data_IF_351505278566
#
_entry.id   IF_351505278566
#
_cell.length_a   1.000
_cell.length_b   1.000
_cell.length_c   1.000
_cell.angle_alpha   90.00
_cell.angle_beta   90.00
_cell.angle_gamma   90.00
#
_symmetry.space_group_name_H-M   'P 1'
#
loop_
_entity.id
_entity.type
_entity.pdbx_description
1 polymer ?
#
# COMPACT_ATOMS: atom_id res chain seq x y z
N UNK A 1 19.28 6.46 4.72
CA UNK A 1 17.39 6.24 5.60
C UNK A 1 16.95 5.41 4.92
N UNK A 2 16.30 4.18 4.91
CA UNK A 2 15.94 2.80 4.52
C UNK A 2 14.46 2.47 4.14
N UNK A 3 13.75 2.90 3.48
CA UNK A 3 12.34 3.31 2.81
C UNK A 3 11.74 2.04 2.33
N UNK A 4 10.44 1.57 2.98
CA UNK A 4 9.99 -0.04 2.50
C UNK A 4 8.99 0.28 1.95
N UNK A 5 8.27 -0.11 0.77
CA UNK A 5 6.82 -0.76 0.31
C UNK A 5 6.71 -1.33 1.59
N UNK A 6 4.87 -1.87 1.83
CA UNK A 6 4.63 -2.43 2.42
C UNK A 6 3.49 -3.66 2.02
N UNK A 7 3.19 -3.75 1.19
CA UNK A 7 2.02 -4.80 0.53
C UNK A 7 3.34 -5.54 -0.10
N UNK A 8 2.78 -6.77 0.14
CA UNK A 8 3.80 -7.54 -0.52
C UNK A 8 5.57 -7.52 -0.96
N UNK A 9 5.62 -6.67 -0.07
CA UNK A 9 7.15 -6.71 0.84
C UNK A 9 7.53 -6.86 2.14
N UNK A 10 6.37 -5.94 2.91
CA UNK A 10 6.73 -6.37 4.57
C UNK A 10 5.51 -7.94 4.97
N UNK A 11 4.90 -7.56 3.78
CA UNK A 11 3.63 -8.24 4.31
C UNK A 11 2.66 -8.93 3.11
N UNK A 12 1.87 -10.28 3.17
CA UNK A 12 1.12 -10.87 1.65
C UNK A 12 -0.14 -11.24 2.63
N UNK A 13 -0.76 -11.76 1.97
CA UNK A 13 -1.96 -12.44 2.45
C UNK A 13 -2.11 -14.02 1.58
N UNK A 14 -1.24 -14.72 2.94
CA UNK A 14 -1.20 -16.32 2.48
C UNK A 14 -2.25 -17.34 2.43
N UNK A 15 -3.69 -16.42 3.28
CA UNK A 15 -4.73 -17.29 3.40
C UNK A 15 -5.99 -16.43 3.21
N UNK A 16 -5.91 -15.87 2.13
CA UNK A 16 -6.99 -14.85 1.73
C UNK A 16 -8.72 -15.96 2.17
N UNK A 17 -9.91 -15.50 2.85
CA UNK A 17 -11.10 -15.55 2.53
C UNK A 17 -11.51 -15.81 1.01
N UNK A 18 -12.23 -16.98 0.79
CA UNK A 18 -12.81 -17.23 -0.56
C UNK A 18 -13.71 -15.69 -0.97
N UNK A 19 -13.81 -15.73 -2.30
CA UNK A 19 -13.89 -14.32 -2.85
C UNK A 19 -15.57 -14.06 -2.56
N UNK A 20 -16.74 -15.09 -2.69
CA UNK A 20 -17.90 -15.16 -1.91
C UNK A 20 -18.17 -14.99 -0.58
N UNK A 21 -16.88 -14.97 0.57
CA UNK A 21 -17.04 -14.75 2.24
C UNK A 21 -16.75 -13.05 1.57
N UNK A 22 -15.85 -12.66 0.99
CA UNK A 22 -15.49 -11.31 1.33
C UNK A 22 -16.61 -10.24 0.21
N UNK A 23 -16.96 -10.55 -0.81
CA UNK A 23 -17.88 -10.19 -1.21
C UNK A 23 -19.40 -9.78 -0.54
N UNK A 24 -19.52 -11.03 0.42
CA UNK A 24 -20.91 -11.40 1.02
C UNK A 24 -20.33 -10.17 2.60
N UNK A 25 -19.78 -10.29 2.84
CA UNK A 25 -19.24 -9.41 4.15
C UNK A 25 -19.02 -7.96 3.54
N UNK A 26 -18.78 -7.83 2.43
CA UNK A 26 -18.68 -6.10 1.59
C UNK A 26 -19.52 -5.56 1.49
N UNK A 27 -21.04 -6.74 1.12
CA UNK A 27 -22.57 -6.17 0.96
C UNK A 27 -23.12 -6.30 2.14
N UNK A 28 -22.99 -7.01 2.92
CA UNK A 28 -23.48 -6.87 4.36
C UNK A 28 -23.04 -5.39 5.30
N UNK A 29 -22.07 -5.24 5.07
CA UNK A 29 -21.82 -3.92 5.68
C UNK A 29 -21.99 -2.75 5.01
N UNK A 30 -21.90 -2.56 3.19
CA UNK A 30 -22.93 -1.24 3.09
C UNK A 30 -23.72 -1.40 3.27
N UNK A 31 -24.48 -2.69 2.68
CA UNK A 31 -26.08 -2.44 3.04
C UNK A 31 -26.66 -2.34 4.39
N UNK A 32 -25.74 -2.58 5.72
CA UNK A 32 -26.19 -1.81 7.01
C UNK A 32 -25.61 -0.52 7.05
N UNK A 33 -25.26 -0.38 6.23
CA UNK A 33 -24.88 1.75 6.65
C UNK A 33 -25.64 2.71 5.80
N UNK A 34 -26.29 1.99 4.77
CA UNK A 34 -26.91 2.55 3.47
C UNK A 34 -28.57 2.80 4.27
N UNK A 35 -28.63 1.41 4.79
CA UNK A 35 -30.06 1.35 6.01
C UNK A 35 -30.04 2.45 7.22
N UNK A 36 -28.86 2.43 7.80
CA UNK A 36 -28.71 3.48 8.57
C UNK A 36 -28.92 4.64 8.16
N UNK A 37 -28.74 5.05 7.00
CA UNK A 37 -29.29 6.06 6.60
C UNK A 37 -30.92 6.52 5.88
N UNK A 38 -31.24 5.99 6.03
CA UNK A 38 -33.12 5.80 6.15
C UNK A 38 -33.24 5.35 4.44
N UNK A 39 -32.08 4.47 3.88
CA UNK A 39 -32.54 4.29 2.37
C UNK A 39 -32.64 2.14 2.34
N UNK A 40 -33.92 2.11 1.52
CA UNK A 40 -34.32 0.88 1.43
C UNK A 40 -32.79 0.17 0.40
N UNK A 41 -32.75 -1.21 0.49
CA UNK A 41 -31.44 -1.70 -0.14
C UNK A 41 -32.19 -2.78 -1.08
N UNK A 42 -32.82 -2.54 -1.75
CA UNK A 42 -33.09 -3.43 -3.15
C UNK A 42 -33.35 -2.81 -4.56
N UNK A 43 -33.62 -3.62 -5.69
CA UNK A 43 -33.02 -3.78 -6.85
C UNK A 43 -32.23 -2.87 -7.08
N UNK A 44 -31.50 -1.94 -7.37
CA UNK A 44 -30.46 -1.06 -8.55
C UNK A 44 -29.32 -1.16 -6.96
N UNK A 45 -29.76 -0.70 -6.04
CA UNK A 45 -28.90 -0.32 -5.09
C UNK A 45 -27.93 -2.08 -4.23
N UNK A 46 -29.12 -3.01 -4.79
CA UNK A 46 -28.40 -4.36 -3.84
C UNK A 46 -26.86 -4.08 -4.78
N UNK A 47 -26.71 -3.35 -5.56
CA UNK A 47 -25.35 -4.05 -6.50
C UNK A 47 -24.44 -2.91 -6.12
N UNK A 48 -24.70 -2.01 -5.02
CA UNK A 48 -23.94 -1.12 -5.15
C UNK A 48 -22.21 -1.10 -5.01
N UNK A 49 -22.40 -2.03 -3.51
CA UNK A 49 -21.03 -2.96 -3.28
C UNK A 49 -20.36 -3.12 -4.44
N UNK A 50 -20.64 -3.67 -5.37
CA UNK A 50 -20.18 -4.60 -6.41
C UNK A 50 -19.81 -3.46 -7.36
N UNK A 51 -20.37 -2.42 -7.64
CA UNK A 51 -20.05 -1.45 -8.29
C UNK A 51 -19.01 -0.47 -8.08
N UNK A 52 -19.12 -0.50 -6.68
CA UNK A 52 -18.13 0.40 -5.65
C UNK A 52 -16.59 -0.13 -6.30
N UNK A 53 -16.68 -1.45 -6.18
CA UNK A 53 -15.59 -2.92 -6.37
C UNK A 53 -15.06 -2.29 -8.07
N UNK A 54 -16.04 -2.31 -8.86
CA UNK A 54 -15.38 -2.53 -10.40
C UNK A 54 -14.86 -0.67 -10.47
N UNK A 55 -15.84 0.36 -10.15
CA UNK A 55 -14.98 1.81 -10.14
C UNK A 55 -13.66 2.25 -9.54
N UNK A 56 -13.63 1.88 -8.13
CA UNK A 56 -12.78 1.41 -7.34
C UNK A 56 -10.99 0.31 -8.47
N UNK A 57 -11.69 -0.47 -9.18
CA UNK A 57 -10.31 -1.35 -9.79
C UNK A 57 -9.97 -0.43 -11.11
N UNK A 58 -11.43 0.30 -11.47
CA UNK A 58 -10.68 0.99 -13.25
C UNK A 58 -10.42 2.29 -12.63
N UNK A 59 -10.67 3.00 -12.00
CA UNK A 59 -9.71 4.35 -11.70
C UNK A 59 -8.66 4.28 -10.68
N UNK A 60 -8.37 3.02 -10.21
CA UNK A 60 -6.86 2.57 -9.26
C UNK A 60 -6.48 2.55 -10.71
N UNK A 61 -6.26 1.77 -11.82
CA UNK A 61 -5.94 1.27 -12.94
C UNK A 61 -5.51 2.89 -13.91
N UNK A 62 -6.42 3.20 -13.53
CA UNK A 62 -6.40 4.59 -14.77
C UNK A 62 -5.10 5.30 -14.35
N UNK A 63 -5.64 5.31 -12.89
CA UNK A 63 -4.23 6.43 -12.61
C UNK A 63 -2.84 5.78 -12.37
N UNK A 64 -2.88 4.47 -11.48
CA UNK A 64 -1.55 3.75 -11.71
C UNK A 64 -0.76 4.09 -13.44
N UNK A 65 -1.64 3.72 -14.03
CA UNK A 65 -1.11 3.54 -15.60
C UNK A 65 -0.77 5.10 -16.31
N UNK A 66 -1.61 6.08 -15.66
CA UNK A 66 -1.66 7.51 -16.25
C UNK A 66 -0.91 8.14 -15.09
N UNK A 67 -0.96 9.15 -14.34
CA UNK A 67 -0.64 10.55 -14.10
C UNK A 67 -0.14 10.24 -12.49
N UNK A 68 -0.67 8.86 -12.36
CA UNK A 68 -0.39 8.69 -10.81
C UNK A 68 -0.86 9.26 -9.74
N UNK A 69 -2.34 10.22 -9.94
CA UNK A 69 -2.58 10.88 -9.11
C UNK A 69 -3.55 9.96 -8.22
N UNK A 70 -3.57 10.12 -6.83
CA UNK A 70 -4.67 9.49 -5.72
C UNK A 70 -5.82 9.42 -6.58
N UNK A 71 -6.68 8.06 -6.92
CA UNK A 71 -8.02 8.77 -7.49
C UNK A 71 -9.08 9.18 -6.35
N UNK A 72 -8.72 9.09 -5.35
CA UNK A 72 -9.48 9.52 -4.17
C UNK A 72 -10.74 8.43 -3.42
N UNK A 73 -10.62 7.07 -3.47
CA UNK A 73 -11.67 6.59 -2.60
C UNK A 73 -13.00 6.70 -2.12
N UNK A 74 -13.19 7.65 -1.64
CA UNK A 74 -14.10 7.92 -0.94
C UNK A 74 -14.95 9.01 -1.45
N UNK A 75 -14.85 9.77 -2.54
CA UNK A 75 -15.01 10.58 -3.85
C UNK A 75 -15.87 9.28 -5.51
N UNK A 76 -14.91 8.49 -5.11
CA UNK A 76 -15.29 6.94 -5.85
C UNK A 76 -16.13 6.61 -5.28
N UNK A 77 -16.89 6.29 -3.95
CA UNK A 77 -18.24 5.66 -3.33
C UNK A 77 -19.29 6.91 -3.49
N UNK A 78 -18.83 7.79 -3.50
CA UNK A 78 -19.98 9.02 -3.52
C UNK A 78 -20.32 8.92 -4.85
N UNK A 79 -19.50 9.06 -6.11
CA UNK A 79 -19.89 9.11 -7.42
C UNK A 79 -20.53 8.07 -7.57
N UNK A 80 -20.35 6.49 -7.44
CA UNK A 80 -21.19 5.28 -7.73
C UNK A 80 -22.47 5.68 -7.10
N UNK A 81 -22.24 5.89 -4.97
CA UNK A 81 -23.66 6.07 -4.61
C UNK A 81 -24.81 6.81 -5.55
N UNK A 82 -24.50 8.33 -6.15
CA UNK A 82 -25.51 8.88 -6.49
C UNK A 82 -25.63 8.25 -7.87
N UNK A 83 -25.19 7.35 -8.60
CA UNK A 83 -26.08 6.53 -9.47
C UNK A 83 -26.58 5.79 -8.99
N UNK A 84 -26.75 4.88 -7.83
CA UNK A 84 -27.42 4.33 -6.97
C UNK A 84 -28.84 5.38 -6.40
N UNK A 85 -29.05 6.53 -6.57
CA UNK A 85 -29.81 7.51 -6.07
C UNK A 85 -29.91 7.68 -4.79
N UNK A 86 -28.21 8.11 -4.32
CA UNK A 86 -27.80 8.13 -2.94
C UNK A 86 -26.54 9.51 -3.11
N UNK A 87 -27.95 10.52 -2.36
CA UNK A 87 -26.96 12.04 -2.25
C UNK A 87 -26.42 12.21 -1.49
N UNK A 88 -25.04 11.54 -0.87
CA UNK A 88 -24.04 11.56 0.41
C UNK A 88 -23.30 12.53 0.13
N UNK A 89 -23.01 13.51 1.70
CA UNK A 89 -21.70 14.20 2.39
C UNK A 89 -21.08 13.52 2.05
N UNK A 90 -19.60 14.35 2.03
CA UNK A 90 -17.65 14.19 2.22
C UNK A 90 -17.88 12.98 3.20
N UNK A 91 -18.56 12.86 4.49
CA UNK A 91 -18.74 12.28 5.33
C UNK A 91 -19.31 10.84 5.53
N UNK A 92 -19.71 10.88 4.70
CA UNK A 92 -21.05 9.44 3.76
C UNK A 92 -19.71 8.75 3.11
N UNK A 93 -19.65 9.39 2.44
CA UNK A 93 -18.94 9.27 1.56
C UNK A 93 -17.39 8.28 2.09
N UNK A 94 -16.90 8.81 3.05
CA UNK A 94 -16.08 8.14 3.92
C UNK A 94 -16.46 6.83 4.48
N UNK A 95 -17.31 7.23 5.44
CA UNK A 95 -18.26 6.19 5.93
C UNK A 95 -18.46 4.45 5.16
N UNK A 96 -18.89 5.15 4.17
CA UNK A 96 -19.22 4.13 2.78
C UNK A 96 -17.92 3.07 2.52
N UNK A 97 -16.77 3.81 1.93
CA UNK A 97 -15.33 3.85 1.94
C UNK A 97 -14.80 2.65 2.94
N UNK A 98 -14.61 3.50 4.14
CA UNK A 98 -14.97 2.39 5.20
C UNK A 98 -15.94 1.04 5.88
N UNK A 99 -17.11 0.88 5.35
CA UNK A 99 -17.50 0.07 5.56
C UNK A 99 -17.16 -0.91 4.93
N UNK A 100 -16.93 -0.87 2.89
CA UNK A 100 -16.49 -1.37 1.92
C UNK A 100 -15.45 -1.95 2.12
N UNK A 101 -14.16 -0.98 2.44
CA UNK A 101 -13.09 -1.66 2.81
C UNK A 101 -13.00 -2.64 4.27
N UNK A 102 -12.90 -3.97 3.54
CA UNK A 102 -12.63 -4.83 4.42
C UNK A 102 -11.31 -4.88 5.68
N UNK A 103 -10.24 -4.19 4.89
CA UNK A 103 -8.68 -4.18 6.12
C UNK A 103 -8.25 -5.47 6.01
N UNK A 104 -6.48 -5.16 6.40
CA UNK A 104 -6.23 -6.19 5.75
C UNK A 104 -5.95 -7.34 6.79
N UNK A 105 -7.07 -7.28 8.35
CA UNK A 105 -7.13 -8.20 9.03
C UNK A 105 -7.86 -9.15 8.65
N UNK A 106 -9.33 -8.66 8.35
CA UNK A 106 -10.64 -9.44 7.67
C UNK A 106 -9.86 -10.49 6.45
N UNK A 107 -8.43 -9.95 5.70
CA UNK A 107 -8.18 -10.21 4.56
C UNK A 107 -6.87 -11.41 4.69
N UNK A 108 -6.53 -11.80 6.28
CA UNK A 108 -5.55 -12.66 6.74
C UNK A 108 -4.62 -12.36 6.62
N UNK A 109 -4.22 -10.93 6.65
CA UNK A 109 -2.78 -10.29 6.14
C UNK A 109 -1.61 -11.03 7.42
N UNK A 110 -0.65 -10.80 7.11
CA UNK A 110 0.80 -11.58 7.50
C UNK A 110 1.71 -11.02 7.38
N UNK A 111 3.01 -10.39 8.17
CA UNK A 111 4.30 -10.07 7.87
C UNK A 111 4.77 -11.74 7.37
N UNK A 112 6.20 -11.31 6.55
CA UNK A 112 7.07 -12.38 6.34
C UNK A 112 7.60 -12.33 7.92
N UNK A 113 8.51 -13.57 7.58
CA UNK A 113 8.62 -14.21 8.72
C UNK A 113 10.14 -13.40 9.21
N UNK A 114 10.63 -12.93 8.35
CA UNK A 114 12.15 -12.32 8.41
C UNK A 114 12.02 -10.77 8.74
N UNK A 115 10.72 -10.29 8.76
CA UNK A 115 10.84 -8.96 8.76
C UNK A 115 10.70 -8.53 9.74
N UNK A 116 10.15 -8.80 10.50
CA UNK A 116 10.49 -7.83 12.14
C UNK A 116 12.07 -7.95 12.57
N UNK A 117 12.75 -9.25 12.47
CA UNK A 117 13.63 -9.10 13.06
C UNK A 117 14.76 -8.36 11.96
N UNK A 118 14.70 -8.40 10.87
CA UNK A 118 15.28 -7.54 9.98
C UNK A 118 15.01 -6.06 10.01
N UNK A 119 13.96 -5.67 10.08
CA UNK A 119 13.90 -4.00 10.86
C UNK A 119 14.47 -3.57 12.09
N UNK A 120 14.58 -4.44 12.88
CA UNK A 120 15.06 -4.65 14.33
C UNK A 120 16.60 -4.74 14.20
N UNK A 121 17.12 -5.37 13.22
CA UNK A 121 18.37 -5.32 13.38
C UNK A 121 19.13 -3.62 12.25
N UNK A 122 18.18 -3.47 11.17
CA UNK A 122 18.79 -2.35 10.87
C UNK A 122 18.49 -1.25 11.53
N UNK A 123 17.88 -0.80 12.55
CA UNK A 123 17.75 0.19 13.61
C UNK A 123 18.71 -0.21 14.18
N UNK A 124 19.35 -1.69 14.98
CA UNK A 124 20.04 -1.77 16.17
C UNK A 124 21.60 -0.98 15.16
N UNK A 125 21.38 -0.64 13.96
CA UNK A 125 23.01 -0.87 13.34
C UNK A 125 22.76 1.04 13.03
N UNK A 126 22.11 1.24 13.89
CA UNK A 126 21.62 3.04 13.45
C UNK A 126 20.60 3.38 12.09
N UNK A 127 20.29 2.78 11.28
CA UNK A 127 19.44 3.16 10.13
C UNK A 127 18.23 3.31 10.44
N UNK A 128 17.50 4.85 10.28
CA UNK A 128 16.28 5.16 10.46
C UNK A 128 15.32 4.53 9.51
N UNK A 129 14.27 4.15 9.64
CA UNK A 129 13.53 3.47 8.81
C UNK A 129 11.95 4.45 8.58
N UNK A 130 11.37 4.33 7.08
CA UNK A 130 10.30 4.92 6.84
C UNK A 130 9.60 4.00 6.15
N UNK A 131 8.17 4.20 5.95
CA UNK A 131 7.37 3.40 4.38
C UNK A 131 7.51 4.97 3.62
N UNK A 132 6.85 4.22 2.35
CA UNK A 132 5.95 4.86 1.60
C UNK A 132 5.20 3.73 0.61
N UNK A 133 3.86 3.89 0.62
CA UNK A 133 2.59 2.93 0.28
C UNK A 133 1.53 3.46 -0.39
N UNK A 134 1.14 2.80 -1.30
CA UNK A 134 0.33 3.17 -2.09
C UNK A 134 -1.15 2.44 -1.55
N UNK A 135 -1.92 3.40 -1.24
CA UNK A 135 -2.62 2.71 -0.27
C UNK A 135 -4.42 3.93 -0.23
N UNK A 136 -5.62 3.43 -0.24
CA UNK A 136 -6.73 4.27 0.07
C UNK A 136 -7.30 4.66 1.24
N UNK A 137 -6.35 4.23 2.37
CA UNK A 137 -6.87 4.42 3.53
C UNK A 137 -5.64 5.13 4.83
N UNK A 138 -5.86 5.57 5.57
CA UNK A 138 -4.83 6.17 6.74
C UNK A 138 -5.48 6.50 7.96
N UNK A 139 -4.69 6.93 8.71
CA UNK A 139 -5.57 7.64 10.12
C UNK A 139 -5.66 6.29 11.10
N UNK A 140 -6.79 6.62 12.41
CA UNK A 140 -6.36 5.62 13.41
C UNK A 140 -6.50 4.40 13.13
N UNK A 141 -7.13 3.84 11.94
CA UNK A 141 -7.47 2.72 11.40
C UNK A 141 -6.18 1.66 11.05
N UNK A 142 -5.48 2.81 10.39
CA UNK A 142 -4.03 2.07 9.93
C UNK A 142 -3.63 2.36 10.16
N UNK A 143 -3.13 3.17 11.89
CA UNK A 143 -2.08 3.19 12.63
C UNK A 143 -2.12 1.94 13.97
N UNK A 144 -3.47 1.45 13.74
CA UNK A 144 -4.15 0.45 14.47
C UNK A 144 -2.85 -0.91 14.07
N UNK A 145 -3.64 -1.13 12.66
CA UNK A 145 -3.20 -2.51 12.10
C UNK A 145 -1.16 -1.89 12.18
N UNK A 146 -1.15 -1.23 11.75
CA UNK A 146 0.88 -1.02 11.88
C UNK A 146 1.06 -1.54 13.65
N UNK A 147 0.37 -1.29 14.36
CA UNK A 147 0.71 -1.28 15.85
C UNK A 147 0.69 -3.17 16.20
N UNK A 148 -0.82 -3.32 15.61
CA UNK A 148 -0.87 -5.38 15.47
C UNK A 148 0.21 -5.89 14.36
N UNK A 149 0.91 -5.29 14.10
CA UNK A 149 1.80 -6.41 13.11
C UNK A 149 2.74 -5.84 13.86
N UNK A 150 3.20 -4.82 14.94
CA UNK A 150 4.52 -4.74 15.37
C UNK A 150 4.90 -3.72 14.63
N UNK A 151 4.98 -2.83 13.82
CA UNK A 151 5.45 -2.19 12.96
C UNK A 151 5.61 -0.65 13.55
N UNK A 152 4.66 -0.38 13.77
CA UNK A 152 4.42 1.62 14.18
C UNK A 152 5.67 1.95 15.04
N UNK A 153 6.30 1.07 15.57
CA UNK A 153 7.49 2.04 16.50
C UNK A 153 9.09 1.74 15.99
N UNK A 154 8.91 1.20 14.58
CA UNK A 154 10.05 0.48 13.77
C UNK A 154 10.38 1.67 12.58
N UNK A 155 9.08 2.37 12.32
CA UNK A 155 9.02 3.39 11.14
C UNK A 155 9.32 4.52 12.10
N UNK A 156 9.89 5.73 11.42
CA UNK A 156 9.82 7.16 11.84
C UNK A 156 9.12 7.90 11.16
N UNK A 157 8.45 7.72 10.01
CA UNK A 157 7.58 8.32 9.44
C UNK A 157 6.64 7.30 8.32
N UNK A 158 5.63 7.07 7.64
CA UNK A 158 4.94 6.38 7.17
C UNK A 158 4.34 7.82 5.75
N UNK A 159 4.22 7.58 4.62
CA UNK A 159 4.09 8.24 3.55
C UNK A 159 2.76 7.20 2.99
N UNK A 160 1.91 7.89 2.89
CA UNK A 160 0.62 6.83 2.05
C UNK A 160 0.02 7.89 1.20
N UNK A 161 0.03 7.40 0.19
CA UNK A 161 -0.78 8.18 -1.69
C UNK A 161 -1.89 8.79 -1.03
N UNK A 162 -3.32 8.62 -0.58
CA UNK A 162 -4.46 9.30 0.01
C UNK A 162 -4.22 9.90 0.67
N UNK A 163 -2.67 10.51 1.47
CA UNK A 163 -2.70 11.21 2.48
C UNK A 163 -2.13 12.52 1.56
N UNK A 164 -1.06 12.11 0.37
CA UNK A 164 -0.71 12.80 -0.17
C UNK A 164 -1.11 13.54 -1.59
N UNK A 165 -1.73 12.59 -2.08
CA UNK A 165 -2.79 12.37 -3.22
C UNK A 165 -2.03 12.40 -4.28
N UNK A 166 -0.51 11.24 -4.22
CA UNK A 166 0.53 10.64 -5.03
C UNK A 166 0.40 9.82 -4.91
N UNK A 167 0.47 8.74 -6.05
CA UNK A 167 0.87 7.11 -5.97
C UNK A 167 2.34 7.00 -6.40
N UNK A 168 2.91 6.10 -6.11
CA UNK A 168 3.97 5.42 -6.71
C UNK A 168 3.64 5.08 -8.05
N UNK A 169 4.69 5.19 -9.11
CA UNK A 169 5.93 5.72 -8.93
C UNK A 169 5.86 7.45 -8.98
N UNK A 170 4.50 8.29 -8.89
CA UNK A 170 5.01 9.70 -9.22
C UNK A 170 6.59 10.26 -8.28
N UNK A 171 7.47 11.18 -8.60
CA UNK A 171 8.55 11.63 -7.91
C UNK A 171 7.58 12.38 -6.68
N UNK A 172 6.70 12.68 -6.47
CA UNK A 172 6.25 13.36 -5.54
C UNK A 172 6.16 13.09 -4.23
N UNK A 173 5.37 11.63 -4.10
CA UNK A 173 5.35 10.76 -3.21
C UNK A 173 6.65 10.48 -2.58
N UNK A 174 7.73 10.26 -3.15
CA UNK A 174 9.02 9.95 -2.43
C UNK A 174 10.07 10.92 -1.82
N UNK A 175 9.68 12.37 -2.15
CA UNK A 175 9.97 13.82 -1.96
C UNK A 175 9.28 14.12 -1.07
N UNK A 176 8.25 13.76 -0.47
CA UNK A 176 7.50 14.09 0.60
C UNK A 176 7.87 13.03 1.91
N UNK A 177 8.28 11.98 1.47
CA UNK A 177 9.35 11.11 2.17
C UNK A 177 10.41 11.34 2.97
N UNK A 178 11.51 12.00 1.63
CA UNK A 178 12.68 12.78 2.04
C UNK A 178 12.79 14.01 2.68
N UNK A 179 11.41 14.74 2.58
CA UNK A 179 11.62 16.09 2.89
C UNK A 179 10.85 15.67 4.29
N UNK A 180 10.33 14.67 4.89
CA UNK A 180 9.45 14.29 5.91
C UNK A 180 10.68 13.69 6.87
N UNK A 181 11.65 13.29 6.66
CA UNK A 181 12.57 12.51 7.58
C UNK A 181 14.14 13.48 7.44
N UNK A 182 13.88 14.67 6.58
CA UNK A 182 15.27 15.58 6.10
C UNK A 182 16.39 14.50 5.68
N UNK A 183 15.75 13.93 4.59
CA UNK A 183 17.65 13.16 4.11
C UNK A 183 17.31 13.48 2.55
N UNK A 184 18.71 13.52 1.90
CA UNK A 184 18.82 13.25 0.84
C UNK A 184 18.52 11.70 0.51
N UNK A 185 17.95 12.16 -1.32
CA UNK A 185 17.98 11.09 -2.21
C UNK A 185 19.42 9.88 -2.40
N UNK A 186 19.89 10.58 -2.60
CA UNK A 186 21.43 9.91 -2.89
C UNK A 186 21.78 8.78 -1.32
N UNK A 187 21.65 9.81 0.07
CA UNK A 187 21.43 8.57 1.09
C UNK A 187 20.27 7.62 1.69
N UNK A 188 19.77 7.41 0.38
CA UNK A 188 18.61 6.84 0.88
C UNK A 188 18.11 5.71 -0.11
N UNK A 189 17.50 4.71 0.30
CA UNK A 189 17.09 3.44 -0.37
C UNK A 189 15.05 3.00 -0.20
N UNK A 190 15.30 2.78 -1.05
CA UNK A 190 13.81 1.94 -1.46
C UNK A 190 14.05 0.93 -1.38
N UNK A 191 13.17 -0.32 -0.88
CA UNK A 191 13.00 -1.40 -1.02
C UNK A 191 11.48 -1.40 -1.29
N UNK A 192 11.31 -2.55 -2.39
CA UNK A 192 10.41 -2.78 -2.67
C UNK A 192 9.90 -4.00 -3.27
N UNK A 193 8.90 -4.62 -3.94
CA UNK A 193 8.56 -5.31 -4.97
C UNK A 193 7.81 -5.01 -6.33
N UNK A 194 7.59 -3.79 -6.51
CA UNK A 194 6.98 -3.38 -7.57
C UNK A 194 8.33 -2.84 -8.28
N UNK A 195 8.45 -3.34 -9.90
CA UNK A 195 9.34 -2.72 -10.75
C UNK A 195 9.25 -1.19 -10.75
N UNK A 196 7.75 -1.07 -11.49
CA UNK A 196 7.86 -0.06 -11.62
C UNK A 196 7.35 0.99 -10.47
N UNK A 197 6.74 0.82 -9.77
CA UNK A 197 6.05 1.70 -8.56
C UNK A 197 7.28 2.16 -7.23
N UNK A 198 8.44 1.30 -7.10
CA UNK A 198 9.26 1.17 -6.10
C UNK A 198 10.23 1.62 -7.07
N UNK A 199 11.17 0.55 -7.97
CA UNK A 199 12.20 1.00 -8.26
C UNK A 199 11.96 1.97 -9.53
N UNK A 200 11.48 2.40 -10.32
CA UNK A 200 11.63 3.12 -11.38
C UNK A 200 11.13 4.65 -10.70
N UNK A 201 10.39 4.70 -9.68
CA UNK A 201 9.83 5.67 -8.57
C UNK A 201 11.18 6.19 -7.70
N UNK A 202 11.55 5.24 -7.00
CA UNK A 202 12.70 5.81 -6.61
C UNK A 202 13.99 6.21 -7.40
N UNK A 203 14.66 5.61 -8.13
CA UNK A 203 15.55 6.17 -9.36
C UNK A 203 15.71 7.78 -9.63
N UNK A 204 14.18 7.78 -10.16
CA UNK A 204 13.50 8.98 -10.63
C UNK A 204 13.68 9.99 -9.77
N UNK A 205 13.67 10.03 -8.15
CA UNK A 205 14.54 10.92 -7.88
C UNK A 205 16.00 10.74 -7.07
N UNK A 206 16.43 9.71 -7.57
CA UNK A 206 17.90 10.13 -7.08
C UNK A 206 18.20 9.01 -6.13
N UNK A 207 17.60 8.40 -5.64
CA UNK A 207 17.53 7.03 -4.55
C UNK A 207 18.21 5.57 -4.80
N UNK A 208 18.67 4.83 -3.99
CA UNK A 208 18.71 3.58 -4.56
C UNK A 208 17.64 2.60 -4.39
N UNK A 209 17.71 1.40 -5.23
CA UNK A 209 16.48 0.44 -5.20
C UNK A 209 16.78 -0.81 -4.65
N UNK A 210 16.10 -1.23 -3.91
CA UNK A 210 16.36 -2.57 -3.92
C UNK A 210 14.91 -3.15 -4.06
N UNK A 211 15.16 -4.18 -5.44
CA UNK A 211 13.90 -4.95 -5.46
C UNK A 211 13.54 -6.45 -4.70
N UNK A 212 13.08 -6.02 -3.93
CA UNK A 212 12.59 -7.83 -3.63
C UNK A 212 12.06 -8.50 -4.85
N UNK A 213 11.88 -9.47 -5.23
CA UNK A 213 11.71 -10.22 -6.41
C UNK A 213 9.98 -11.56 -5.30
N UNK A 214 9.82 -11.11 -5.46
CA UNK A 214 8.54 -12.39 -5.38
C UNK A 214 9.10 -13.55 -6.14
N UNK A 215 8.72 -13.94 -5.17
CA UNK A 215 9.12 -15.85 -5.16
C UNK A 215 8.15 -16.72 -5.38
N UNK A 216 8.61 -17.90 -5.87
CA UNK A 216 7.40 -18.69 -6.02
C UNK A 216 6.02 -19.03 -5.19
N UNK A 217 6.96 -18.78 -3.67
CA UNK A 217 6.32 -19.21 -2.93
C UNK A 217 4.91 -18.26 -2.12
N UNK A 218 5.19 -16.94 -3.16
CA UNK A 218 4.19 -16.07 -2.56
C UNK A 218 3.07 -16.03 -3.76
N UNK A 219 1.81 -16.07 -2.85
CA UNK A 219 0.74 -16.15 -3.10
C UNK A 219 0.31 -14.79 -4.62
N UNK A 220 0.90 -15.29 -5.63
CA UNK A 220 0.77 -14.25 -6.90
C UNK A 220 -0.48 -14.23 -7.26
N UNK A 221 -1.23 -13.17 -6.72
CA UNK A 221 -1.93 -12.06 -7.50
C UNK A 221 -1.00 -11.81 -8.94
N UNK A 222 -1.35 -12.78 -10.02
CA UNK A 222 -0.21 -11.58 -11.15
C UNK A 222 -0.27 -9.68 -10.56
N UNK A 223 0.85 -9.73 -10.37
CA UNK A 223 1.34 -8.57 -10.47
C UNK A 223 1.51 -8.31 -11.41
N UNK A 224 1.42 -7.15 -12.21
CA UNK A 224 1.38 -6.93 -13.77
C UNK A 224 3.30 -6.33 -13.96
N UNK A 225 3.29 -6.41 -12.75
CA UNK A 225 5.13 -6.41 -12.60
C UNK A 225 5.69 -7.49 -12.91
N UNK A 226 5.45 -8.09 -14.23
CA UNK A 226 6.01 -9.61 -14.87
C UNK A 226 7.47 -8.95 -15.23
N UNK A 227 8.65 -9.45 -14.85
CA UNK A 227 10.12 -9.09 -15.45
C UNK A 227 10.27 -8.80 -16.60
N UNK A 228 9.34 -8.96 -17.52
CA UNK A 228 9.11 -8.78 -18.96
C UNK A 228 8.74 -7.31 -19.38
N UNK A 229 8.22 -6.73 -18.41
CA UNK A 229 7.25 -5.78 -18.46
C UNK A 229 8.09 -4.60 -17.39
N UNK A 230 9.70 -4.94 -16.99
CA UNK A 230 10.43 -3.80 -16.46
C UNK A 230 10.67 -2.24 -17.39
N UNK A 231 10.59 -1.70 -17.42
CA UNK A 231 11.21 -0.83 -18.17
C UNK A 231 13.04 -0.76 -18.44
N UNK A 232 13.44 0.42 -18.30
CA UNK A 232 15.24 0.01 -18.74
C UNK A 232 15.76 0.11 -17.61
N UNK A 233 14.89 0.57 -16.50
CA UNK A 233 15.51 0.75 -14.83
C UNK A 233 15.66 -0.18 -14.56
N UNK A 234 16.90 -0.15 -13.86
CA UNK A 234 17.62 -1.43 -13.14
C UNK A 234 17.86 -1.24 -11.92
N UNK A 235 17.00 -1.99 -11.07
CA UNK A 235 17.48 -2.15 -9.36
C UNK A 235 18.84 -1.79 -9.05
N UNK A 236 19.28 -1.39 -8.38
CA UNK A 236 20.64 -1.65 -7.53
C UNK A 236 21.02 -2.85 -7.07
N UNK A 237 20.20 -3.61 -6.38
CA UNK A 237 20.32 -4.60 -5.83
C UNK A 237 18.56 -5.32 -5.87
N UNK A 238 18.90 -7.03 -6.02
CA UNK A 238 17.81 -7.90 -5.96
C UNK A 238 17.75 -8.40 -4.88
N UNK A 239 16.41 -9.34 -3.76
CA UNK A 239 16.61 -9.97 -2.76
C UNK A 239 15.20 -10.94 -3.42
N UNK A 240 15.35 -11.82 -2.37
CA UNK A 240 14.29 -12.89 -2.28
C UNK A 240 13.41 -12.54 -1.15
N UNK A 241 14.15 -12.32 -0.18
CA UNK A 241 13.88 -12.39 1.25
C UNK A 241 13.89 -10.81 1.63
N UNK A 242 13.53 -10.03 2.93
CA UNK A 242 13.75 -9.09 3.30
C UNK A 242 15.13 -9.42 4.12
N UNK A 243 15.05 -10.43 4.85
CA UNK A 243 16.64 -11.14 5.35
C UNK A 243 17.54 -11.22 4.78
N UNK A 244 17.50 -11.27 3.70
CA UNK A 244 18.77 -10.63 2.59
C UNK A 244 19.44 -9.23 2.80
N UNK A 245 18.46 -8.13 2.90
CA UNK A 245 19.44 -6.98 3.00
C UNK A 245 20.42 -6.85 4.47
N UNK A 246 20.25 -7.33 4.87
CA UNK A 246 21.61 -7.91 5.77
C UNK A 246 22.96 -8.50 4.85
N UNK A 247 22.96 -9.20 4.27
CA UNK A 247 23.89 -9.66 3.59
C UNK A 247 24.67 -8.67 2.37
N UNK A 248 23.40 -7.29 2.15
CA UNK A 248 23.89 -6.62 1.03
C UNK A 248 24.77 -5.86 1.46
N UNK A 249 26.11 -5.46 0.35
CA UNK A 249 27.33 -4.44 1.03
C UNK A 249 26.93 -3.34 1.43
N UNK A 250 25.91 -2.86 0.74
CA UNK A 250 25.24 -1.33 1.13
C UNK A 250 24.94 -1.32 2.85
N UNK A 251 24.57 -2.39 3.43
CA UNK A 251 24.20 -2.34 4.84
C UNK A 251 25.13 -3.57 6.27
N UNK A 252 26.39 -3.75 5.24
CA UNK A 252 27.58 -4.22 5.85
C UNK A 252 28.53 -3.56 6.29
N UNK A 253 29.32 -2.51 4.77
CA UNK A 253 29.87 -1.23 5.28
C UNK A 253 29.65 -0.50 6.45
N UNK A 254 28.57 -0.23 6.75
CA UNK A 254 28.02 0.77 7.20
C UNK A 254 28.26 0.13 8.70
N UNK A 255 29.06 -0.02 9.60
CA UNK A 255 28.85 -0.13 10.74
C UNK A 255 29.27 1.08 11.60
N UNK A 256 29.01 1.35 13.01
CA UNK A 256 28.82 2.66 13.11
C UNK A 256 29.86 3.74 13.27
N UNK A 257 29.93 4.13 12.67
CA UNK A 257 30.74 5.55 12.76
C UNK A 257 30.97 6.01 14.52
N UNK A 258 32.49 5.14 15.19
CA UNK A 258 32.75 5.47 16.46
C UNK A 258 32.61 7.02 17.21
#
# INVERSE_FOLDING_TARGET
MVFFDLGDTLWHFPAMPPVEVVRGETMKRVSALVRSWGYEVDGERAYLARDIRFAIEEETSRAFHGDCIDPGYPDICRRVAARHGLDLTPEQGMALWEAWNLGGAFLGRRLYPDVLDTLRWLRGRGYRLGAITNRGYSGPRFHEEMRDLGLAELFEVTVISCDVGYMKPHPRIFQYALEAMDVEAAESVMVGDSLRADVEGAKTVGMLAVWRRPSAADPVEATEDQPEQAGPVQPDYVIGTIGELRSLPLFIASGPAG
#
